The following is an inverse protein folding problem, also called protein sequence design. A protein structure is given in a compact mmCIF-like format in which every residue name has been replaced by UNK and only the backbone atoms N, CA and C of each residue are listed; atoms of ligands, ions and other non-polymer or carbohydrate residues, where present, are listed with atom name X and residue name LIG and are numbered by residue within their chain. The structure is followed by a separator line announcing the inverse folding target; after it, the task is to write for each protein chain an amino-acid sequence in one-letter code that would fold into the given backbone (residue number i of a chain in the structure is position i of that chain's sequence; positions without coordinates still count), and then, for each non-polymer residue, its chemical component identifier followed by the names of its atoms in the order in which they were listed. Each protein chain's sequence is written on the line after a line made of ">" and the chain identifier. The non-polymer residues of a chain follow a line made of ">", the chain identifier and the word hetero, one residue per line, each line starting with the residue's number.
data_IF_316657208820
#
_entry.id   IF_316657208820
#
_cell.length_a   1.000
_cell.length_b   1.000
_cell.length_c   1.000
_cell.angle_alpha   90.00
_cell.angle_beta   90.00
_cell.angle_gamma   90.00
#
_symmetry.space_group_name_H-M   'P 1'
#
loop_
_entity.id
_entity.type
_entity.pdbx_description
1 polymer ?
#
# COMPACT_ATOMS: atom_id res chain seq x y z
N UNK A 1 -11.40 35.43 17.07
CA UNK A 1 -11.49 34.39 17.57
C UNK A 1 -12.88 33.61 17.22
N UNK A 2 -13.66 33.64 17.12
CA UNK A 2 -14.75 33.07 16.42
C UNK A 2 -14.72 32.07 15.53
N UNK A 3 -13.84 32.19 14.47
CA UNK A 3 -13.54 31.23 13.37
C UNK A 3 -12.91 30.06 13.56
N UNK A 4 -12.48 29.40 15.02
CA UNK A 4 -11.87 28.30 15.15
C UNK A 4 -12.41 27.80 15.91
N UNK A 5 -13.57 28.06 16.70
CA UNK A 5 -14.28 27.41 17.19
C UNK A 5 -15.18 26.54 16.31
N UNK A 6 -15.70 27.35 15.35
CA UNK A 6 -16.44 25.88 14.04
C UNK A 6 -15.69 24.95 13.62
N UNK A 7 -14.59 25.74 13.64
CA UNK A 7 -13.56 24.52 12.65
C UNK A 7 -13.50 23.39 13.95
N UNK A 8 -13.41 23.78 14.86
CA UNK A 8 -13.04 22.66 15.55
C UNK A 8 -14.15 21.37 16.25
N UNK A 9 -15.57 22.43 15.99
CA UNK A 9 -16.81 21.41 15.77
C UNK A 9 -16.87 20.46 14.58
N UNK A 10 -16.67 21.24 13.61
CA UNK A 10 -16.67 20.43 12.19
C UNK A 10 -15.62 19.12 12.41
N UNK A 11 -14.63 19.76 12.78
CA UNK A 11 -13.65 18.37 12.95
C UNK A 11 -14.03 17.18 13.91
N UNK A 12 -14.96 18.03 15.47
CA UNK A 12 -15.79 17.20 16.10
C UNK A 12 -16.47 15.90 15.44
N UNK A 13 -17.59 16.47 14.90
CA UNK A 13 -18.68 16.15 14.00
C UNK A 13 -18.27 15.22 12.72
N UNK A 14 -16.68 14.55 12.30
CA UNK A 14 -15.98 14.03 11.39
C UNK A 14 -15.78 12.58 12.50
N UNK A 15 -15.96 12.41 13.99
CA UNK A 15 -15.59 11.41 14.71
C UNK A 15 -17.35 10.20 14.27
N UNK A 16 -16.48 9.07 14.79
CA UNK A 16 -17.03 7.85 13.86
C UNK A 16 -17.87 7.57 13.74
N UNK A 17 -19.26 6.74 13.58
CA UNK A 17 -19.63 5.88 13.09
C UNK A 17 -19.09 4.27 13.84
N UNK A 18 -19.34 3.51 14.74
CA UNK A 18 -18.70 2.19 14.89
C UNK A 18 -18.50 1.70 13.43
N UNK A 19 -17.39 1.22 12.18
CA UNK A 19 -17.67 0.19 11.71
C UNK A 19 -16.68 -0.53 11.61
N UNK A 20 -16.69 -1.71 11.62
CA UNK A 20 -16.16 -2.89 11.64
C UNK A 20 -15.52 -2.53 10.39
N UNK A 21 -14.59 -2.96 9.73
CA UNK A 21 -13.41 -3.15 8.84
C UNK A 21 -13.52 -4.31 8.12
N UNK A 22 -13.64 -4.82 6.96
CA UNK A 22 -13.44 -6.30 6.55
C UNK A 22 -11.95 -6.76 6.17
N UNK A 23 -11.76 -7.55 7.33
CA UNK A 23 -10.53 -8.41 7.51
C UNK A 23 -10.21 -8.98 6.29
N UNK A 24 -9.46 -9.04 5.39
CA UNK A 24 -8.76 -10.05 4.55
C UNK A 24 -8.41 -11.45 4.78
N UNK A 25 -8.53 -12.51 5.24
CA UNK A 25 -7.86 -13.81 4.95
C UNK A 25 -6.61 -13.97 4.45
N UNK A 26 -6.48 -13.41 3.30
CA UNK A 26 -5.43 -13.77 2.66
C UNK A 26 -4.41 -12.39 2.90
N UNK A 27 -3.07 -12.45 2.51
CA UNK A 27 -2.11 -11.56 3.06
C UNK A 27 -2.16 -10.31 1.75
N UNK A 28 -2.37 -8.93 2.34
CA UNK A 28 -2.51 -8.24 1.12
C UNK A 28 -1.24 -6.61 1.15
N UNK A 29 -0.17 -7.46 0.45
CA UNK A 29 0.79 -7.23 0.25
C UNK A 29 0.25 -5.64 -0.64
N UNK A 30 1.98 -4.65 0.06
CA UNK A 30 2.32 -3.48 -0.68
C UNK A 30 3.28 -3.71 -1.98
N UNK A 31 4.17 -4.67 -1.91
CA UNK A 31 5.24 -5.28 -3.14
C UNK A 31 4.45 -6.04 -3.80
N UNK A 32 4.62 -6.29 -5.34
CA UNK A 32 6.32 -5.61 -5.39
C UNK A 32 6.42 -4.23 -6.22
N UNK A 33 5.17 -3.93 -5.58
CA UNK A 33 5.30 -2.10 -6.19
C UNK A 33 5.57 -1.23 -5.04
N UNK A 34 5.39 0.27 -5.14
CA UNK A 34 5.61 1.31 -4.21
C UNK A 34 4.51 1.78 -3.45
N UNK A 35 3.35 1.15 -4.08
CA UNK A 35 2.05 1.88 -3.88
C UNK A 35 1.17 1.51 -2.29
N UNK A 36 1.68 2.08 -1.93
CA UNK A 36 0.48 1.63 -0.60
C UNK A 36 -0.96 1.25 -0.84
N UNK A 37 -1.39 0.18 0.08
CA UNK A 37 -2.73 -0.13 -0.20
C UNK A 37 -3.83 0.37 0.67
N UNK A 38 -4.78 0.33 0.41
CA UNK A 38 -6.17 1.68 1.33
C UNK A 38 -6.56 0.66 2.35
N UNK A 39 -6.12 -0.27 2.55
CA UNK A 39 -6.35 -1.74 3.26
C UNK A 39 -5.69 -2.05 4.89
N UNK A 40 -5.78 -1.86 5.66
CA UNK A 40 -4.72 -1.87 7.04
C UNK A 40 -4.85 -3.34 7.24
N UNK A 41 -3.79 -4.44 7.76
CA UNK A 41 -3.18 -5.54 7.98
C UNK A 41 -4.80 -6.16 8.80
N UNK A 42 -5.05 -5.50 9.76
CA UNK A 42 -6.38 -6.18 10.39
C UNK A 42 -5.09 -5.71 11.75
N UNK A 43 -6.30 -5.77 12.88
CA UNK A 43 -6.21 -6.04 14.22
C UNK A 43 -4.81 -6.71 14.96
N UNK A 44 -3.75 -6.76 15.65
CA UNK A 44 -2.97 -7.88 16.10
C UNK A 44 -2.28 -8.24 15.04
N UNK A 45 -2.37 -8.14 13.57
CA UNK A 45 -1.71 -8.75 12.63
C UNK A 45 -0.57 -8.09 12.34
N UNK A 46 0.65 -8.62 12.41
CA UNK A 46 2.22 -8.42 12.20
C UNK A 46 2.10 -8.77 10.39
N UNK A 47 2.79 -7.91 9.73
CA UNK A 47 3.44 -8.34 8.63
C UNK A 47 4.15 -8.03 8.03
N UNK A 48 5.42 -8.44 7.57
CA UNK A 48 7.14 -8.09 7.16
C UNK A 48 6.77 -8.67 5.55
N UNK A 49 7.29 -7.64 5.09
CA UNK A 49 7.48 -7.26 3.57
C UNK A 49 8.98 -7.07 3.24
N UNK A 50 9.56 -7.89 2.88
CA UNK A 50 11.00 -7.46 2.31
C UNK A 50 11.49 -8.15 1.19
N UNK A 51 12.82 -7.76 0.39
CA UNK A 51 13.02 -7.81 -0.70
C UNK A 51 14.79 -7.32 -0.60
N UNK A 52 15.33 -7.91 -2.02
CA UNK A 52 16.45 -7.72 -2.46
C UNK A 52 16.15 -6.90 -3.84
N UNK A 53 17.01 -5.69 -4.54
CA UNK A 53 17.45 -5.31 -5.86
C UNK A 53 18.57 -5.32 -5.84
N UNK A 54 18.86 -5.32 -7.64
CA UNK A 54 19.89 -4.36 -7.87
C UNK A 54 19.69 -3.39 -8.59
N UNK A 55 20.70 -2.60 -8.73
CA UNK A 55 20.60 -1.23 -8.94
C UNK A 55 21.23 -0.46 -10.13
N UNK A 56 21.43 -0.09 -11.38
CA UNK A 56 22.23 0.16 -12.55
C UNK A 56 21.71 1.67 -12.84
N UNK A 57 23.16 2.42 -13.10
CA UNK A 57 22.75 4.05 -12.78
C UNK A 57 23.51 4.25 -13.80
N UNK A 58 23.15 4.79 -14.91
CA UNK A 58 24.58 5.86 -15.67
C UNK A 58 23.73 7.40 -16.16
N UNK A 59 25.12 8.45 -15.75
CA UNK A 59 24.25 9.86 -16.03
C UNK A 59 24.78 9.99 -17.76
N UNK A 60 24.42 10.52 -18.54
CA UNK A 60 25.40 10.40 -19.65
C UNK A 60 25.87 12.07 -20.08
N UNK A 61 25.25 13.15 -19.11
CA UNK A 61 25.84 14.47 -19.38
C UNK A 61 27.17 14.44 -17.95
N UNK A 62 26.98 13.61 -17.16
CA UNK A 62 27.67 13.99 -15.60
C UNK A 62 29.08 13.10 -16.33
N UNK A 63 29.18 12.17 -16.48
CA UNK A 63 29.79 11.07 -17.19
C UNK A 63 30.33 9.56 -16.03
N UNK A 64 29.31 9.68 -15.15
CA UNK A 64 29.30 8.65 -14.17
C UNK A 64 28.57 7.35 -14.63
N UNK A 65 29.02 5.93 -13.79
CA UNK A 65 28.32 4.78 -13.74
C UNK A 65 28.24 4.31 -12.50
N UNK A 66 26.65 4.47 -11.82
CA UNK A 66 26.47 3.48 -10.19
C UNK A 66 25.98 2.51 -10.60
N UNK A 67 26.79 1.10 -10.13
CA UNK A 67 25.94 -0.18 -9.49
C UNK A 67 26.03 -0.25 -8.58
N UNK A 68 24.98 -1.00 -7.72
CA UNK A 68 24.97 -1.53 -6.62
C UNK A 68 23.59 -2.59 -6.30
N UNK A 69 23.59 -2.73 -4.98
CA UNK A 69 22.44 -3.25 -4.64
C UNK A 69 21.70 -2.88 -3.64
N UNK A 70 20.60 -3.56 -3.37
CA UNK A 70 19.88 -2.28 -1.91
C UNK A 70 19.05 -3.75 -1.80
N UNK A 71 18.65 -3.49 -0.27
CA UNK A 71 17.58 -4.18 0.71
C UNK A 71 16.49 -3.41 0.95
N UNK A 72 15.24 -3.89 1.11
CA UNK A 72 14.15 -2.72 1.54
C UNK A 72 13.59 -4.16 2.80
N UNK A 73 12.86 -3.90 3.62
CA UNK A 73 12.57 -4.02 4.77
C UNK A 73 11.04 -3.20 5.51
N UNK A 74 9.73 -3.95 5.29
CA UNK A 74 8.78 -3.25 5.82
C UNK A 74 7.78 -3.95 6.74
N UNK A 75 7.97 -2.94 7.95
CA UNK A 75 6.96 -3.79 9.04
C UNK A 75 5.66 -3.27 9.12
N UNK A 76 4.57 -3.85 9.31
CA UNK A 76 3.09 -3.34 9.34
C UNK A 76 2.44 -4.17 10.15
N UNK A 77 1.98 -3.31 11.32
CA UNK A 77 1.42 -4.01 12.92
C UNK A 77 -0.02 -3.21 12.84
N UNK A 78 -1.38 -4.31 12.85
CA UNK A 78 -2.10 -3.59 12.78
C UNK A 78 -3.06 -2.95 14.93
N UNK A 79 -3.09 -1.89 14.80
CA UNK A 79 -2.92 -1.82 16.42
C UNK A 79 -4.34 -1.24 16.58
N UNK A 80 -4.68 -1.14 17.77
CA UNK A 80 -6.38 -0.73 18.66
C UNK A 80 -7.59 -1.52 17.18
N UNK A 81 -7.65 -1.12 15.85
CA UNK A 81 -8.51 -0.78 15.52
C UNK A 81 -8.28 -1.72 14.45
N UNK A 82 -9.41 -2.36 13.66
CA UNK A 82 -8.68 -2.64 12.04
C UNK A 82 -8.61 -2.13 11.11
N UNK A 83 -8.90 -0.93 11.54
CA UNK A 83 -8.36 0.29 10.09
C UNK A 83 -7.19 1.15 10.57
N UNK A 84 -6.21 0.68 11.18
CA UNK A 84 -5.06 1.82 11.94
C UNK A 84 -4.34 0.70 11.80
N UNK A 85 -3.08 0.65 11.45
CA UNK A 85 -1.67 0.06 11.49
C UNK A 85 -0.90 0.69 11.46
N UNK A 86 0.86 0.42 12.45
CA UNK A 86 1.68 1.30 12.04
C UNK A 86 2.73 0.41 10.59
N UNK A 87 3.56 1.34 10.48
CA UNK A 87 4.27 0.72 9.31
C UNK A 87 5.72 1.75 10.03
N UNK A 88 7.10 0.57 9.52
CA UNK A 88 7.89 1.12 9.74
C UNK A 88 8.72 0.47 8.59
N UNK A 89 9.08 1.45 7.79
CA UNK A 89 9.98 0.99 6.10
C UNK A 89 11.13 1.71 6.20
N UNK A 90 12.46 0.73 5.83
CA UNK A 90 13.78 0.86 5.97
C UNK A 90 14.33 0.15 4.92
N UNK A 91 15.04 1.32 3.76
CA UNK A 91 15.88 0.64 2.80
C UNK A 91 17.47 0.68 2.65
N UNK A 92 18.53 0.09 3.13
CA UNK A 92 19.69 -0.39 2.35
C UNK A 92 19.76 0.14 1.14
N UNK A 93 20.83 0.78 1.12
CA UNK A 93 21.44 0.77 -0.61
C UNK A 93 23.13 0.73 -0.65
N UNK A 94 23.71 0.00 -1.08
CA UNK A 94 25.48 0.17 -1.30
C UNK A 94 25.62 0.09 -2.77
N UNK A 95 26.49 0.96 -3.16
CA UNK A 95 26.67 1.12 -4.40
C UNK A 95 27.92 1.48 -4.87
N UNK A 96 28.30 1.16 -6.00
CA UNK A 96 29.72 1.90 -6.09
C UNK A 96 29.16 3.01 -7.63
N UNK A 97 29.90 4.18 -6.71
CA UNK A 97 29.70 5.28 -8.21
C UNK A 97 31.46 5.26 -8.69
N UNK A 98 31.00 5.60 -9.86
CA UNK A 98 32.39 5.78 -10.67
C UNK A 98 32.22 6.88 -12.13
N UNK A 99 33.27 7.94 -11.75
CA UNK A 99 33.28 9.04 -12.91
C UNK A 99 34.93 8.90 -13.07
N UNK A 100 35.11 9.50 -14.13
CA UNK A 100 36.11 9.84 -15.00
C UNK A 100 37.75 9.13 -14.19
N UNK A 101 37.45 10.68 -12.53
CA UNK A 101 38.99 10.69 -11.85
C UNK A 101 38.20 9.76 -10.24
N UNK A 102 37.09 9.43 -10.63
CA UNK A 102 36.76 9.13 -9.23
C UNK A 102 36.00 7.58 -8.75
N UNK A 103 36.61 6.74 -7.96
CA UNK A 103 35.21 6.32 -7.40
C UNK A 103 35.09 5.87 -6.10
N UNK A 104 33.93 6.08 -5.38
CA UNK A 104 33.55 5.85 -4.33
C UNK A 104 32.17 5.03 -4.34
N UNK A 105 32.60 4.66 -2.87
CA UNK A 105 31.82 3.49 -2.27
C UNK A 105 30.57 4.26 -1.27
N UNK A 106 29.31 4.32 -1.87
CA UNK A 106 28.47 4.97 -1.17
C UNK A 106 27.46 3.31 -0.43
N UNK A 107 27.30 3.96 0.62
CA UNK A 107 26.87 2.83 1.40
C UNK A 107 26.04 3.35 2.72
N UNK A 108 24.72 3.61 3.06
CA UNK A 108 23.75 3.87 3.90
C UNK A 108 22.25 3.13 3.68
N UNK A 109 21.33 4.16 4.80
CA UNK A 109 19.99 3.88 5.04
C UNK A 109 19.72 4.71 4.43
N UNK A 110 19.54 4.24 2.65
CA UNK A 110 18.72 5.07 1.91
C UNK A 110 17.44 5.95 2.37
N UNK A 111 16.37 5.01 2.87
CA UNK A 111 15.35 5.11 3.49
C UNK A 111 15.29 4.43 5.05
N UNK A 112 14.16 5.78 6.02
CA UNK A 112 13.99 5.19 7.00
C UNK A 112 12.48 5.91 7.02
N UNK A 113 11.22 5.20 7.16
CA UNK A 113 9.92 5.95 7.48
C UNK A 113 9.41 5.23 8.79
N UNK A 114 8.88 6.25 9.43
CA UNK A 114 8.28 5.59 10.59
C UNK A 114 6.74 6.50 10.40
N UNK A 115 5.46 5.93 10.68
CA UNK A 115 4.17 6.73 10.70
C UNK A 115 3.09 5.61 10.32
N UNK A 116 1.81 5.98 11.16
CA UNK A 116 0.40 5.62 10.72
C UNK A 116 -0.06 5.67 9.64
N UNK A 117 -0.99 4.43 9.12
CA UNK A 117 -2.33 4.63 8.17
C UNK A 117 -3.27 4.20 8.79
N UNK A 118 -4.65 4.72 8.30
CA UNK A 118 -6.03 5.01 8.77
C UNK A 118 -6.42 4.48 7.69
N UNK A 119 -7.26 3.79 7.79
CA UNK A 119 -8.77 3.83 6.72
C UNK A 119 -10.09 4.23 7.03
N UNK A 120 -9.86 5.89 6.43
CA UNK A 120 -11.25 6.93 6.28
C UNK A 120 -12.55 6.52 6.03
N UNK A 121 -12.51 5.47 4.47
CA UNK A 121 -13.76 5.04 4.05
C UNK A 121 -13.40 4.01 3.25
N UNK A 122 -14.27 3.26 3.48
CA UNK A 122 -14.50 1.28 2.88
C UNK A 122 -15.81 1.58 2.28
N UNK A 123 -15.32 1.70 1.26
CA UNK A 123 -16.61 1.28 0.19
C UNK A 123 -17.39 -0.05 -0.16
N UNK A 124 -16.50 -1.03 0.57
CA UNK A 124 -16.52 -2.90 0.33
C UNK A 124 -17.21 -3.35 1.28
N UNK A 125 -17.56 -2.50 2.27
CA UNK A 125 -17.88 -2.89 3.54
C UNK A 125 -19.36 -3.71 4.00
N UNK A 126 -20.11 -2.99 3.31
CA UNK A 126 -21.67 -3.36 3.08
C UNK A 126 -22.08 -3.76 2.11
N UNK A 127 -21.34 -4.18 1.14
CA UNK A 127 -21.50 -4.97 -0.03
C UNK A 127 -21.55 -7.10 0.30
N UNK A 128 -22.43 -6.96 0.54
CA UNK A 128 -23.03 -8.12 0.71
C UNK A 128 -22.89 -8.78 -0.59
N UNK A 129 -21.94 -9.53 -1.56
CA UNK A 129 -22.18 -10.19 -2.37
C UNK A 129 -23.32 -10.89 -2.79
N UNK A 130 -24.22 -10.73 -3.02
CA UNK A 130 -25.39 -10.97 -3.77
C UNK A 130 -25.34 -11.72 -4.81
N UNK A 131 -24.42 -12.87 -4.54
CA UNK A 131 -23.92 -14.01 -5.76
C UNK A 131 -25.79 -14.22 -6.45
N UNK A 132 -25.38 -13.69 -8.02
CA UNK A 132 -26.48 -14.12 -9.00
C UNK A 132 -26.42 -15.04 -9.29
N UNK A 133 -27.31 -16.42 -8.97
CA UNK A 133 -26.90 -17.67 -9.28
C UNK A 133 -27.55 -17.86 -10.57
N UNK A 134 -28.47 -16.81 -11.13
CA UNK A 134 -29.09 -16.93 -12.72
C UNK A 134 -28.09 -16.45 -13.71
N UNK A 135 -27.00 -15.58 -13.41
CA UNK A 135 -25.88 -14.74 -14.43
C UNK A 135 -24.78 -14.71 -14.09
N UNK A 136 -24.29 -15.60 -14.22
CA UNK A 136 -22.31 -15.16 -14.08
C UNK A 136 -22.01 -14.04 -14.80
N UNK A 137 -22.17 -13.05 -15.71
CA UNK A 137 -22.46 -12.27 -16.91
C UNK A 137 -22.66 -11.01 -16.03
N UNK A 138 -23.28 -10.75 -15.32
CA UNK A 138 -23.78 -9.86 -14.55
C UNK A 138 -22.73 -9.09 -13.32
N UNK A 139 -22.13 -10.28 -12.71
CA UNK A 139 -21.28 -10.09 -11.57
C UNK A 139 -19.67 -10.07 -11.92
N UNK A 140 -19.57 -10.23 -13.37
CA UNK A 140 -18.18 -9.52 -14.24
C UNK A 140 -18.98 -8.34 -14.97
N UNK A 141 -19.91 -7.69 -14.29
CA UNK A 141 -20.08 -6.74 -15.36
C UNK A 141 -19.68 -5.21 -14.70
N UNK A 142 -19.26 -4.19 -15.13
CA UNK A 142 -18.59 -2.99 -14.27
C UNK A 142 -20.38 -2.59 -13.97
N UNK A 143 -19.81 -1.70 -12.44
CA UNK A 143 -20.90 -1.16 -11.80
C UNK A 143 -20.22 0.38 -11.42
N UNK A 144 -21.09 1.11 -12.04
CA UNK A 144 -20.55 2.24 -11.27
C UNK A 144 -20.55 3.40 -9.68
N UNK A 145 -21.16 1.85 -9.20
CA UNK A 145 -20.33 1.94 -7.16
C UNK A 145 -18.81 1.66 -7.08
N UNK A 146 -18.37 0.66 -8.28
CA UNK A 146 -16.93 0.52 -8.36
C UNK A 146 -16.15 1.49 -8.85
N UNK A 147 -16.93 2.92 -9.16
CA UNK A 147 -15.74 3.83 -9.07
C UNK A 147 -15.52 5.06 -7.98
N UNK A 148 -16.56 4.14 -6.54
CA UNK A 148 -16.35 4.80 -5.42
C UNK A 148 -14.79 4.12 -4.76
N UNK A 149 -13.96 5.00 -4.46
CA UNK A 149 -12.30 3.92 -3.77
C UNK A 149 -12.97 3.69 -2.20
N UNK A 150 -12.28 3.21 -2.08
CA UNK A 150 -11.56 2.88 -0.47
C UNK A 150 -10.71 4.05 -0.24
N UNK A 151 -10.35 5.22 0.75
CA UNK A 151 -9.50 5.87 1.14
C UNK A 151 -8.79 5.85 2.33
N UNK A 152 -7.41 6.05 1.96
CA UNK A 152 -6.45 5.84 3.60
C UNK A 152 -5.42 7.14 3.64
N UNK A 153 -5.26 7.50 4.75
CA UNK A 153 -4.47 8.45 5.02
C UNK A 153 -3.01 8.45 5.65
N UNK A 154 -1.97 7.87 5.33
CA UNK A 154 -0.68 7.92 6.16
C UNK A 154 -0.14 8.73 6.14
N UNK A 155 0.29 9.22 7.52
CA UNK A 155 1.35 9.96 7.77
C UNK A 155 2.05 9.34 8.72
N UNK A 156 3.76 10.18 8.47
CA UNK A 156 4.92 9.57 9.00
C UNK A 156 6.16 10.73 8.85
N UNK A 157 7.06 10.39 9.91
CA UNK A 157 8.48 11.17 9.41
C UNK A 157 9.14 10.21 8.64
N UNK A 158 10.36 10.49 7.73
CA UNK A 158 11.74 10.07 7.39
C UNK A 158 13.16 10.68 8.38
N UNK A 159 13.67 9.47 8.54
CA UNK A 159 14.57 9.92 9.50
C UNK A 159 15.74 9.41 9.03
N UNK A 160 16.41 10.55 8.62
CA UNK A 160 17.71 10.95 7.69
C UNK A 160 19.11 11.19 8.57
N UNK A 161 20.07 10.56 8.18
CA UNK A 161 21.05 10.54 8.96
C UNK A 161 22.06 11.70 7.72
N UNK A 162 22.61 12.89 8.85
CA UNK A 162 23.34 14.18 8.22
C UNK A 162 23.88 14.14 6.94
N UNK A 163 24.54 13.03 7.02
CA UNK A 163 25.49 12.43 5.75
C UNK A 163 25.12 11.52 5.03
N UNK A 164 23.83 11.31 4.92
CA UNK A 164 23.78 10.23 4.14
C UNK A 164 23.92 10.41 2.62
N UNK A 165 24.59 9.44 1.62
CA UNK A 165 24.73 10.12 0.34
C UNK A 165 23.80 10.16 -0.71
N UNK A 166 22.69 9.38 -0.33
CA UNK A 166 21.59 9.21 -1.06
C UNK A 166 20.70 10.65 -0.67
N UNK A 167 20.79 11.43 -0.14
CA UNK A 167 19.99 12.82 0.08
C UNK A 167 21.08 14.26 -0.61
N UNK A 168 20.37 14.92 -0.67
CA UNK A 168 21.14 16.29 -0.91
C UNK A 168 21.08 17.20 0.48
N UNK A 169 22.46 17.42 0.72
CA UNK A 169 22.69 18.41 1.53
C UNK A 169 22.54 20.15 1.78
N UNK A 170 21.76 20.75 2.66
CA UNK A 170 21.56 20.19 4.04
C UNK A 170 20.27 19.21 4.39
N UNK A 171 20.11 18.08 5.09
CA UNK A 171 19.26 17.10 5.37
C UNK A 171 18.94 17.74 6.57
N UNK A 172 17.44 17.63 6.66
CA UNK A 172 16.70 17.50 7.88
C UNK A 172 16.57 16.15 8.57
N UNK A 173 17.14 16.01 9.57
CA UNK A 173 17.54 14.94 10.57
C UNK A 173 15.41 14.25 10.42
N UNK A 174 14.84 14.56 10.56
CA UNK A 174 13.63 14.35 10.85
C UNK A 174 12.86 14.90 9.80
N UNK A 175 11.68 14.64 9.02
CA UNK A 175 11.03 15.31 8.33
C UNK A 175 9.47 14.71 7.91
N UNK A 176 8.73 15.29 8.04
CA UNK A 176 7.21 14.51 7.95
C UNK A 176 6.92 14.26 6.57
N UNK A 177 6.03 12.79 6.54
CA UNK A 177 5.61 12.79 5.18
C UNK A 177 3.92 12.38 5.66
N UNK A 178 3.55 12.88 4.30
CA UNK A 178 1.99 12.23 4.18
C UNK A 178 1.73 11.67 2.82
N UNK A 179 1.04 10.46 2.78
CA UNK A 179 0.32 9.92 1.60
C UNK A 179 -1.11 9.62 1.76
N UNK A 180 -1.85 10.39 0.88
CA UNK A 180 -3.19 9.98 0.41
C UNK A 180 -3.37 8.55 -0.57
N UNK A 181 -4.42 8.16 -0.03
CA UNK A 181 -3.89 6.72 -0.96
C UNK A 181 -5.77 6.51 -1.13
N UNK A 182 -5.96 5.97 -2.42
CA UNK A 182 -7.24 5.61 -2.95
C UNK A 182 -6.91 4.21 -3.79
N UNK A 183 -8.14 3.46 -3.42
CA UNK A 183 -8.01 1.84 -3.76
C UNK A 183 -9.23 1.85 -4.48
N UNK A 184 -9.77 1.21 -5.95
CA UNK A 184 -10.69 0.78 -6.06
C UNK A 184 -10.66 -0.53 -6.60
N UNK A 185 -11.77 -1.26 -6.96
CA UNK A 185 -11.75 -2.97 -7.33
C UNK A 185 -12.58 -2.84 -8.68
N UNK A 186 -12.45 -3.40 -9.66
CA UNK A 186 -13.12 -3.63 -10.62
C UNK A 186 -13.34 -5.12 -11.13
N UNK A 187 -14.19 -5.23 -12.15
CA UNK A 187 -14.93 -6.07 -12.19
C UNK A 187 -15.37 -7.68 -11.22
N UNK A 188 -14.97 -8.47 -11.25
CA UNK A 188 -15.61 -9.75 -10.09
C UNK A 188 -14.13 -9.17 -8.67
N UNK A 189 -13.55 -8.26 -8.48
CA UNK A 189 -12.31 -8.03 -8.12
C UNK A 189 -10.90 -8.17 -8.17
N UNK A 190 -10.71 -8.78 -9.41
CA UNK A 190 -9.58 -8.88 -9.95
C UNK A 190 -8.97 -8.29 -10.74
N UNK A 191 -9.36 -6.63 -10.37
CA UNK A 191 -8.22 -5.90 -11.23
C UNK A 191 -8.69 -4.88 -9.60
N UNK A 192 -6.99 -4.39 -9.60
CA UNK A 192 -7.25 -3.76 -7.95
C UNK A 192 -6.39 -2.39 -9.05
N UNK A 193 -6.74 -0.96 -8.98
CA UNK A 193 -6.28 0.12 -8.93
C UNK A 193 -6.26 1.19 -7.26
N UNK A 194 -4.66 1.53 -7.57
CA UNK A 194 -4.54 1.97 -6.59
C UNK A 194 -3.69 3.30 -6.63
N UNK A 195 -3.96 4.59 -6.02
CA UNK A 195 -3.58 5.89 -6.23
C UNK A 195 -2.99 5.89 -4.97
N UNK A 196 -1.66 6.51 -4.57
CA UNK A 196 -0.59 7.13 -4.33
C UNK A 196 -0.83 8.92 -4.36
N UNK A 197 -0.84 9.83 -3.60
CA UNK A 197 -0.44 11.33 -3.64
C UNK A 197 0.26 11.45 -2.41
N UNK A 198 1.72 11.85 -3.06
CA UNK A 198 2.96 12.18 -1.88
C UNK A 198 3.20 13.15 -1.41
N UNK A 199 3.48 13.89 -0.44
CA UNK A 199 3.77 15.14 -0.28
C UNK A 199 5.08 14.16 0.86
N UNK A 200 6.09 14.75 0.41
CA UNK A 200 7.29 14.30 1.14
C UNK A 200 8.42 15.51 1.80
N UNK A 201 8.93 15.14 3.13
CA UNK A 201 10.23 15.92 3.16
C UNK A 201 9.40 17.69 3.47
N UNK A 202 8.57 17.67 3.72
CA UNK A 202 7.25 18.36 4.17
C UNK A 202 7.83 19.63 5.39
N UNK A 203 8.24 21.04 5.35
CA UNK A 203 8.96 21.75 5.64
C UNK A 203 10.24 21.61 5.48
N UNK A 204 11.19 20.81 5.12
CA UNK A 204 12.78 21.06 4.96
C UNK A 204 13.21 21.73 4.00
N UNK A 205 14.18 22.12 3.56
CA UNK A 205 14.69 22.93 2.64
C UNK A 205 14.27 22.75 0.85
N UNK A 206 14.46 21.04 0.79
CA UNK A 206 13.67 20.43 -0.37
C UNK A 206 12.37 19.51 -0.29
N UNK A 207 11.10 20.07 -0.23
CA UNK A 207 10.34 19.00 -0.05
C UNK A 207 10.16 18.80 -1.58
N UNK A 208 8.99 17.45 -1.43
CA UNK A 208 9.12 17.13 -2.53
C UNK A 208 7.58 16.49 -3.04
N UNK A 209 7.01 16.56 -3.73
CA UNK A 209 5.73 15.75 -4.45
C UNK A 209 5.86 15.06 -5.38
N UNK A 210 4.92 13.79 -5.00
CA UNK A 210 5.03 12.71 -5.98
C UNK A 210 3.56 12.21 -5.81
N UNK A 211 3.64 10.96 -6.75
CA UNK A 211 2.25 10.41 -6.68
C UNK A 211 3.40 8.78 -7.25
N UNK A 212 2.29 7.77 -6.86
CA UNK A 212 2.61 6.46 -7.60
C UNK A 212 0.78 5.62 -8.02
N UNK A 213 0.84 5.23 -8.68
CA UNK A 213 -0.26 4.74 -9.67
C UNK A 213 0.16 3.32 -9.82
N UNK A 214 -0.77 2.27 -9.22
CA UNK A 214 -0.59 1.02 -9.64
C UNK A 214 -2.01 0.26 -10.20
N UNK A 215 -1.79 -0.57 -11.74
CA UNK A 215 -2.72 -1.34 -11.62
C UNK A 215 -2.84 -2.80 -11.88
N UNK A 216 -3.09 -3.68 -10.77
CA UNK A 216 -2.71 -4.99 -10.62
C UNK A 216 -3.99 -5.74 -11.47
N UNK A 217 -3.74 -7.05 -11.80
CA UNK A 217 -4.39 -8.28 -12.04
C UNK A 217 -4.42 -9.46 -11.49
N UNK A 218 -5.45 -9.76 -10.56
CA UNK A 218 -5.31 -11.19 -10.18
C UNK A 218 -5.46 -12.06 -11.58
N UNK A 219 -4.51 -13.00 -11.90
CA UNK A 219 -4.65 -14.31 -13.01
C UNK A 219 -5.65 -14.88 -12.68
N UNK A 220 -4.90 -15.90 -11.88
CA UNK A 220 -5.61 -17.07 -10.91
C UNK A 220 -5.57 -17.11 -9.29
N UNK A 221 -5.54 -17.50 -8.62
CA UNK A 221 -5.78 -18.24 -7.32
C UNK A 221 -4.08 -17.43 -6.66
N UNK A 222 -3.72 -18.07 -7.64
CA UNK A 222 -1.68 -17.56 -6.53
C UNK A 222 -1.03 -16.67 -7.21
N UNK A 223 -1.32 -16.56 -8.82
CA UNK A 223 -0.69 -15.59 -9.59
C UNK A 223 -1.52 -14.13 -9.80
N UNK A 224 -0.69 -12.69 -9.93
CA UNK A 224 -0.76 -11.93 -10.15
C UNK A 224 0.34 -11.23 -10.84
N UNK A 225 -0.34 -10.03 -11.65
CA UNK A 225 0.68 -9.47 -12.48
C UNK A 225 0.29 -7.98 -12.05
N UNK A 226 1.08 -6.51 -12.24
CA UNK A 226 0.87 -5.48 -12.02
C UNK A 226 1.81 -4.28 -13.25
N UNK A 227 1.43 -2.98 -13.31
CA UNK A 227 2.35 -2.32 -13.87
C UNK A 227 1.65 -1.00 -13.07
N UNK A 228 3.00 -0.11 -12.67
CA UNK A 228 2.71 1.12 -12.05
C UNK A 228 4.03 1.80 -12.50
N UNK A 229 3.49 3.71 -12.84
CA UNK A 229 3.78 4.43 -12.46
C UNK A 229 4.17 5.91 -11.63
N UNK A 230 5.25 5.67 -11.33
CA UNK A 230 5.58 6.97 -9.80
C UNK A 230 6.17 8.04 -10.98
N UNK A 231 5.67 9.18 -10.40
CA UNK A 231 6.46 10.34 -10.84
C UNK A 231 6.65 11.26 -9.08
N UNK A 232 8.00 12.22 -9.22
CA UNK A 232 7.96 12.46 -8.09
C UNK A 232 8.97 13.78 -8.48
N UNK A 233 8.51 15.14 -8.05
CA UNK A 233 9.21 16.08 -8.07
C UNK A 233 9.43 17.02 -7.23
N UNK A 234 11.02 17.41 -7.14
CA UNK A 234 11.56 18.49 -5.89
C UNK A 234 12.69 19.75 -6.85
N UNK A 235 12.91 20.23 -5.94
CA UNK A 235 13.54 21.54 -6.34
C UNK A 235 15.25 21.11 -7.51
N UNK A 236 15.50 20.09 -7.54
CA UNK A 236 17.05 19.51 -7.65
C UNK A 236 16.56 18.52 -8.37
N UNK A 237 15.49 17.63 -8.44
CA UNK A 237 14.98 16.29 -9.16
C UNK A 237 13.83 16.01 -9.21
N UNK A 238 13.32 15.60 -10.61
CA UNK A 238 12.62 15.03 -10.95
C UNK A 238 12.52 14.08 -11.50
N UNK A 239 11.61 12.89 -11.26
CA UNK A 239 11.73 11.49 -12.40
C UNK A 239 10.48 11.20 -12.89
N UNK A 240 10.21 10.18 -13.72
CA UNK A 240 8.88 9.51 -13.75
C UNK A 240 9.77 7.78 -14.14
N UNK A 241 9.20 7.36 -13.12
CA UNK A 241 9.25 5.76 -12.85
C UNK A 241 8.35 4.40 -13.67
N UNK A 242 8.64 3.64 -15.10
CA UNK A 242 7.68 2.57 -14.55
C UNK A 242 8.21 1.63 -13.75
N UNK A 243 7.58 0.75 -13.30
CA UNK A 243 7.94 -0.90 -12.80
C UNK A 243 6.47 -1.73 -13.34
N UNK A 244 7.20 -3.24 -13.58
CA UNK A 244 5.87 -3.91 -13.70
C UNK A 244 6.55 -5.20 -13.13
N UNK A 245 5.70 -6.39 -12.73
CA UNK A 245 6.21 -7.78 -11.84
C UNK A 245 5.24 -8.60 -12.18
N UNK A 246 5.15 -9.85 -11.34
CA UNK A 246 4.33 -10.60 -10.81
C UNK A 246 4.57 -10.98 -9.15
N UNK A 247 3.46 -11.71 -8.39
CA UNK A 247 3.50 -11.87 -7.31
C UNK A 247 2.85 -13.29 -7.97
N UNK A 248 3.49 -13.88 -6.57
CA UNK A 248 2.89 -15.95 -6.67
C UNK A 248 2.43 -16.07 -4.60
N UNK A 249 1.16 -16.00 -4.94
CA UNK A 249 0.95 -16.44 -3.45
C UNK A 249 0.89 -17.73 -3.01
N UNK A 250 2.11 -18.03 -2.14
CA UNK A 250 2.36 -19.43 -1.70
C UNK A 250 1.13 -20.23 -1.08
N UNK A 251 0.92 -19.63 0.24
CA UNK A 251 -0.31 -19.77 0.82
C UNK A 251 -0.83 -18.32 1.39
N UNK A 252 -1.76 -18.79 2.27
CA UNK A 252 -2.97 -17.12 2.26
C UNK A 252 -1.76 -16.03 3.18
N UNK A 253 -1.12 -16.41 4.22
CA UNK A 253 0.44 -16.18 4.75
C UNK A 253 1.40 -15.29 4.10
N UNK A 254 1.82 -16.27 3.28
CA UNK A 254 3.23 -16.27 1.97
C UNK A 254 3.24 -15.68 0.87
N UNK A 255 3.55 -14.91 0.24
CA UNK A 255 3.76 -14.22 -1.19
C UNK A 255 5.16 -13.82 -1.28
N UNK A 256 5.46 -14.20 -2.78
CA UNK A 256 7.12 -14.74 -3.58
C UNK A 256 6.97 -13.31 -4.32
N UNK A 257 8.02 -12.39 -4.76
CA UNK A 257 7.36 -11.42 -5.93
C UNK A 257 8.67 -11.29 -6.64
N UNK A 258 8.32 -10.87 -7.51
CA UNK A 258 9.46 -10.67 -8.71
C UNK A 258 9.08 -8.77 -9.18
N UNK A 259 9.91 -7.56 -9.82
CA UNK A 259 9.54 -6.92 -10.24
C UNK A 259 11.18 -6.39 -11.14
N UNK A 260 10.81 -5.48 -12.02
CA UNK A 260 11.39 -4.36 -12.91
C UNK A 260 11.45 -3.37 -12.86
N UNK A 261 12.25 -2.13 -13.08
CA UNK A 261 11.42 -0.98 -13.21
C UNK A 261 12.75 -0.18 -13.44
N UNK A 262 12.54 1.17 -14.17
CA UNK A 262 13.36 1.91 -14.67
C UNK A 262 12.80 3.42 -15.29
N UNK A 263 13.48 4.29 -14.80
CA UNK A 263 13.04 5.74 -15.34
C UNK A 263 12.76 5.82 -16.60
N UNK A 264 12.08 6.82 -17.42
CA UNK A 264 12.13 7.87 -18.32
C UNK A 264 13.46 8.61 -18.75
N UNK A 265 14.22 8.88 -17.87
CA UNK A 265 15.13 9.90 -18.15
C UNK A 265 16.34 9.45 -18.56
N UNK A 266 17.44 9.78 -19.49
CA UNK A 266 18.97 9.60 -19.15
C UNK A 266 19.90 10.13 -18.52
N UNK A 267 18.95 11.17 -17.07
CA UNK A 267 20.27 11.96 -16.75
C UNK A 267 19.71 11.98 -15.68
N UNK A 268 20.14 10.93 -14.05
CA UNK A 268 20.57 9.83 -15.20
C UNK A 268 19.54 8.61 -15.35
N UNK A 269 19.92 7.85 -16.75
CA UNK A 269 18.86 6.21 -16.91
C UNK A 269 19.18 5.48 -15.26
N UNK A 270 18.46 4.84 -15.00
CA UNK A 270 18.04 4.41 -13.60
C UNK A 270 17.47 2.60 -14.03
N UNK A 271 17.59 1.62 -13.99
CA UNK A 271 17.34 0.26 -13.71
C UNK A 271 17.43 -0.55 -12.45
N UNK A 272 16.45 -1.04 -12.02
CA UNK A 272 16.34 -1.80 -10.97
C UNK A 272 15.59 -3.33 -11.09
N UNK A 273 15.92 -4.16 -10.78
CA UNK A 273 15.50 -5.80 -10.56
C UNK A 273 15.61 -6.22 -9.72
N UNK A 274 14.45 -6.56 -9.09
CA UNK A 274 14.50 -7.25 -7.49
C UNK A 274 13.27 -8.51 -7.46
N UNK A 275 14.07 -9.20 -6.51
CA UNK A 275 12.77 -10.15 -5.66
C UNK A 275 12.54 -9.73 -4.58
N UNK A 276 11.48 -9.91 -3.98
CA UNK A 276 10.54 -10.32 -2.29
C UNK A 276 10.07 -10.87 -2.00
N UNK A 277 9.95 -10.80 -0.91
CA UNK A 277 9.09 -12.44 0.02
C UNK A 277 7.82 -11.19 1.07
N UNK A 278 6.70 -11.37 1.23
CA UNK A 278 5.98 -10.77 2.15
C UNK A 278 5.46 -11.77 3.20
N UNK A 279 5.38 -11.25 4.23
CA UNK A 279 5.20 -12.71 4.88
C UNK A 279 3.76 -12.21 6.30
N UNK A 280 2.82 -12.99 6.34
CA UNK A 280 1.95 -12.47 7.95
C UNK A 280 2.04 -13.21 8.80
N UNK A 281 1.91 -13.09 10.09
CA UNK A 281 1.18 -13.67 11.48
C UNK A 281 0.13 -13.07 11.96
N UNK A 282 -0.70 -13.79 11.78
CA UNK A 282 -1.96 -13.58 12.76
C UNK A 282 -2.36 -14.38 13.71
N UNK A 283 -1.47 -14.86 14.47
CA UNK A 283 -1.86 -15.89 15.47
C UNK A 283 -2.54 -15.15 16.63
N UNK A 284 -2.87 -14.11 16.82
CA UNK A 284 -3.58 -13.60 18.11
C UNK A 284 -5.11 -12.95 17.24
N UNK A 285 -5.01 -13.02 15.89
CA UNK A 285 -6.08 -12.41 15.32
C UNK A 285 -7.56 -13.51 15.39
N UNK A 286 -8.64 -12.86 16.31
CA UNK A 286 -9.69 -13.52 16.16
C UNK A 286 -10.96 -12.60 15.45
N UNK A 287 -11.35 -13.63 14.15
CA UNK A 287 -12.49 -13.17 13.20
C UNK A 287 -13.45 -12.09 13.91
N UNK A 288 -14.11 -11.06 14.13
CA UNK A 288 -15.32 -10.64 14.20
C UNK A 288 -16.42 -11.09 13.38
N UNK A 289 -16.83 -12.26 13.39
CA UNK A 289 -18.09 -12.29 12.87
C UNK A 289 -18.91 -11.91 12.93
N UNK A 290 -19.43 -10.62 12.64
CA UNK A 290 -20.66 -9.83 12.63
C UNK A 290 -21.89 -11.27 12.05
N UNK A 291 -22.35 -11.57 13.55
CA UNK A 291 -23.69 -11.95 12.90
C UNK A 291 -24.82 -11.67 12.01
N UNK A 292 -24.80 -12.41 10.99
CA UNK A 292 -25.96 -12.80 10.00
C UNK A 292 -26.91 -12.17 10.50
N UNK A 293 -27.51 -11.05 10.65
CA UNK A 293 -28.80 -10.70 10.77
C UNK A 293 -29.77 -11.86 9.91
N UNK A 294 -30.26 -13.33 10.58
CA UNK A 294 -30.89 -14.02 9.52
C UNK A 294 -32.32 -13.07 9.61
N UNK A 295 -32.21 -12.96 8.03
CA UNK A 295 -33.33 -12.34 7.39
C UNK A 295 -34.71 -13.20 7.97
N UNK A 296 -35.60 -12.11 8.83
CA UNK A 296 -37.05 -12.42 9.33
C UNK A 296 -37.63 -13.01 8.75
N UNK A 297 -37.44 -13.05 7.15
CA UNK A 297 -38.39 -13.93 6.72
C UNK A 297 -38.24 -15.59 6.49
N UNK A 298 -36.96 -15.78 6.75
CA UNK A 298 -36.06 -17.20 6.87
C UNK A 298 -36.51 -17.79 8.16
N UNK A 299 -36.55 -16.90 8.75
CA UNK A 299 -36.75 -17.36 10.03
C UNK A 299 -38.26 -17.83 10.50
N UNK A 300 -39.67 -16.95 9.63
CA UNK A 300 -40.74 -17.31 9.50
C UNK A 300 -40.91 -18.42 8.75
N UNK A 301 -39.93 -18.83 7.89
CA UNK A 301 -40.05 -19.66 6.83
C UNK A 301 -39.46 -21.17 7.61
N UNK A 302 -38.24 -21.19 7.97
CA UNK A 302 -38.55 -22.43 9.50
C UNK A 302 -38.82 -22.55 10.15
N UNK A 303 -39.47 -21.97 11.23
CA UNK A 303 -40.54 -21.74 12.19
C UNK A 303 -42.12 -22.49 11.17
N UNK A 304 -42.12 -22.29 10.37
CA UNK A 304 -43.73 -23.11 9.56
C UNK A 304 -42.84 -24.31 9.01
N UNK A 305 -42.03 -24.44 9.09
CA UNK A 305 -41.07 -25.72 8.27
C UNK A 305 -40.88 -26.86 9.36
N UNK A 306 -41.14 -26.32 10.66
CA UNK A 306 -40.81 -27.63 11.61
C UNK A 306 -42.23 -28.28 11.76
N UNK A 307 -42.02 -29.55 11.77
CA UNK A 307 -43.15 -30.49 11.47
C UNK A 307 -43.69 -30.05 13.28
N UNK A 308 -45.05 -30.58 13.36
CA UNK A 308 -46.26 -30.68 14.65
C UNK A 308 -45.73 -32.12 14.91
N UNK A 309 -44.50 -32.51 15.65
CA UNK A 309 -43.78 -33.92 16.10
C UNK A 309 -43.85 -34.19 17.27
N UNK A 310 -44.33 -32.87 18.05
CA UNK A 310 -44.68 -33.20 19.73
C UNK A 310 -46.14 -33.42 20.62
N UNK A 311 -47.18 -33.97 19.36
CA UNK A 311 -48.45 -34.49 19.90
C UNK A 311 -48.79 -35.99 19.47
N UNK A 312 -47.87 -36.67 20.32
CA UNK A 312 -48.71 -37.98 20.48
C UNK A 312 -47.92 -38.99 21.55
#
# INVERSE_FOLDING_TARGET
>A
MYKFRYVFYLVLLLFPLVNHAQYTDQINSNRPGETMSAFAVGKSVIQLETGAYGIAQKHHLLNYVANGFGIDATIRYGVFKEKLELIADLQYQSQVYEARFTKIDQKALKQTIIGAKYLLYDPFKSQEKKINVYSWKVDKSFKWKQLIPAISVFAGANITSANNPYHFSPNASISPKVILITQNHFGDGSWVFVTNTIADYIGSEFPSYGYAVTLTKGINKNWSGFIENQGYKSDFYSDLIVRSGAAFLVNDDLQLDISGSANLKDTPAIFYGGIGLSWRYDGNYKEVRTPIEEDPNILKAQKKAEPLSSAL
#
